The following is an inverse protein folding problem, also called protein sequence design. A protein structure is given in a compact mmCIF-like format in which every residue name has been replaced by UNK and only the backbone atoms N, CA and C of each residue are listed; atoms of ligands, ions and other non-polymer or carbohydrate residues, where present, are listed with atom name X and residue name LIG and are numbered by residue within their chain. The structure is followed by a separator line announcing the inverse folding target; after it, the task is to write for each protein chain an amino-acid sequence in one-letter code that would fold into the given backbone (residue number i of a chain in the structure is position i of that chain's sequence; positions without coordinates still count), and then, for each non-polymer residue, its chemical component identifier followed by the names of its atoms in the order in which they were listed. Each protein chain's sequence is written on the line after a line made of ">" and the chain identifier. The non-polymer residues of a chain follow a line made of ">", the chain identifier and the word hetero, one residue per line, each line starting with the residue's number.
data_IF_010099004849
#
_entry.id   IF_010099004849
#
_cell.length_a   1.000
_cell.length_b   1.000
_cell.length_c   1.000
_cell.angle_alpha   90.00
_cell.angle_beta   90.00
_cell.angle_gamma   90.00
#
_symmetry.space_group_name_H-M   'P 1'
#
loop_
_entity.id
_entity.type
_entity.pdbx_description
1 polymer ?
#
# COMPACT_ATOMS: atom_id res chain seq x y z
N UNK A 1 -16.70 -17.49 -17.28
CA UNK A 1 -15.77 -16.43 -16.92
C UNK A 1 -16.19 -15.23 -16.52
N UNK A 2 -16.02 -14.51 -15.86
CA UNK A 2 -16.28 -13.17 -15.47
C UNK A 2 -15.05 -12.64 -16.26
N UNK A 3 -15.43 -11.59 -16.81
CA UNK A 3 -14.44 -10.43 -17.45
C UNK A 3 -13.65 -10.11 -15.96
N UNK A 4 -12.16 -10.17 -16.11
CA UNK A 4 -11.24 -9.21 -14.89
C UNK A 4 -11.74 -8.01 -14.97
N UNK A 5 -12.14 -7.06 -15.73
CA UNK A 5 -12.22 -5.86 -15.47
C UNK A 5 -13.85 -5.21 -14.52
N UNK A 6 -14.67 -6.29 -15.15
CA UNK A 6 -15.64 -6.18 -14.18
C UNK A 6 -15.82 -7.07 -12.31
N UNK A 7 -14.84 -7.85 -12.44
CA UNK A 7 -14.58 -8.28 -11.09
C UNK A 7 -13.66 -7.20 -10.26
N UNK A 8 -12.61 -6.61 -11.26
CA UNK A 8 -12.23 -5.17 -10.33
C UNK A 8 -13.21 -4.01 -10.06
N UNK A 9 -13.88 -3.71 -11.22
CA UNK A 9 -15.12 -3.04 -10.39
C UNK A 9 -16.16 -3.00 -9.49
N UNK A 10 -16.73 -4.42 -9.52
CA UNK A 10 -16.67 -5.09 -8.09
C UNK A 10 -16.05 -4.78 -6.76
N UNK A 11 -15.40 -5.04 -7.13
CA UNK A 11 -13.71 -5.02 -5.83
C UNK A 11 -14.13 -3.60 -5.07
N UNK A 12 -14.08 -2.39 -5.94
CA UNK A 12 -14.19 -1.75 -6.08
C UNK A 12 -15.37 -0.75 -5.18
N UNK A 13 -15.99 -1.44 -6.16
CA UNK A 13 -17.56 -1.15 -5.44
C UNK A 13 -17.99 -1.76 -4.19
N UNK A 14 -17.33 -2.96 -3.44
CA UNK A 14 -17.51 -3.51 -2.52
C UNK A 14 -16.75 -2.41 -1.02
N UNK A 15 -15.34 -1.79 -1.50
CA UNK A 15 -14.62 -1.15 -1.16
C UNK A 15 -14.71 -0.18 -0.68
N UNK A 16 -15.21 0.40 -1.25
CA UNK A 16 -15.96 1.45 -1.19
C UNK A 16 -17.31 2.12 -0.26
N UNK A 17 -18.20 0.77 -0.36
CA UNK A 17 -19.15 0.52 0.47
C UNK A 17 -18.32 0.23 2.22
N UNK A 18 -17.16 0.05 1.91
CA UNK A 18 -16.74 -0.98 3.32
C UNK A 18 -17.00 -2.03 3.66
N UNK A 19 -17.08 -2.87 2.46
CA UNK A 19 -17.53 -4.44 2.70
C UNK A 19 -16.11 -4.66 2.08
N UNK A 20 -14.94 -4.73 3.38
CA UNK A 20 -13.82 -5.14 3.52
C UNK A 20 -13.64 -6.57 3.21
N UNK A 21 -14.30 -7.68 3.58
CA UNK A 21 -13.93 -8.96 3.45
C UNK A 21 -14.38 -9.68 1.85
N UNK A 22 -15.38 -8.58 1.94
CA UNK A 22 -15.85 -9.12 0.31
C UNK A 22 -14.91 -8.74 -1.14
N UNK A 23 -14.79 -7.42 -0.65
CA UNK A 23 -13.79 -6.45 -1.84
C UNK A 23 -12.25 -7.44 -1.62
N UNK A 24 -11.79 -8.23 -0.67
CA UNK A 24 -10.66 -8.84 -0.35
C UNK A 24 -10.87 -9.82 -1.06
N UNK A 25 -12.01 -10.79 -1.51
CA UNK A 25 -11.87 -11.49 -1.91
C UNK A 25 -12.21 -11.85 -3.49
N UNK A 26 -12.60 -10.21 -3.86
CA UNK A 26 -12.89 -10.02 -4.98
C UNK A 26 -11.34 -9.43 -5.68
N UNK A 27 -10.38 -8.38 -4.94
CA UNK A 27 -9.21 -8.20 -5.39
C UNK A 27 -8.43 -9.59 -5.57
N UNK A 28 -8.15 -10.51 -4.60
CA UNK A 28 -8.01 -11.66 -4.62
C UNK A 28 -7.83 -12.07 -6.14
N UNK A 29 -9.28 -12.55 -6.87
CA UNK A 29 -10.13 -12.99 -7.57
C UNK A 29 -9.08 -12.26 -8.79
N UNK A 30 -9.11 -10.84 -8.70
CA UNK A 30 -8.62 -10.23 -9.72
C UNK A 30 -7.14 -10.61 -10.10
N UNK A 31 -6.28 -10.47 -9.15
CA UNK A 31 -5.04 -11.01 -8.97
C UNK A 31 -4.63 -12.22 -9.63
N UNK A 32 -5.77 -13.13 -9.04
CA UNK A 32 -5.09 -14.08 -9.20
C UNK A 32 -5.51 -14.47 -11.06
N UNK A 33 -6.18 -13.90 -11.48
CA UNK A 33 -6.81 -13.62 -12.95
C UNK A 33 -5.15 -13.36 -13.58
N UNK A 34 -5.05 -11.98 -13.24
CA UNK A 34 -3.93 -11.40 -13.64
C UNK A 34 -2.91 -11.97 -13.98
N UNK A 35 -2.30 -12.56 -12.63
CA UNK A 35 -1.21 -13.67 -12.87
C UNK A 35 -0.77 -15.10 -13.58
N UNK A 36 -2.27 -15.15 -14.08
CA UNK A 36 -2.40 -16.77 -14.98
C UNK A 36 -2.34 -16.08 -16.95
N UNK A 37 -3.18 -15.09 -16.85
CA UNK A 37 -3.37 -14.44 -18.15
C UNK A 37 -2.43 -13.74 -18.42
N UNK A 38 -1.75 -12.87 -17.75
CA UNK A 38 -0.64 -11.90 -18.01
C UNK A 38 -1.42 -10.70 -19.02
N UNK A 39 -2.49 -10.29 -18.94
CA UNK A 39 -3.66 -9.66 -19.70
C UNK A 39 -4.04 -8.55 -19.29
N UNK A 40 -3.01 -8.38 -17.94
CA UNK A 40 -4.16 -7.22 -17.08
C UNK A 40 -2.97 -6.26 -16.90
N UNK A 41 -4.09 -4.81 -16.99
CA UNK A 41 -3.51 -3.42 -17.11
C UNK A 41 -2.44 -3.24 -15.53
N UNK A 42 -1.10 -3.09 -15.99
CA UNK A 42 -0.46 -3.38 -14.78
C UNK A 42 -0.55 -2.12 -14.03
N UNK A 43 -1.33 -1.03 -14.14
CA UNK A 43 -1.50 0.03 -13.08
C UNK A 43 -2.96 -0.42 -12.50
N UNK A 44 -3.80 -1.08 -13.02
CA UNK A 44 -5.05 -1.55 -12.53
C UNK A 44 -4.55 -2.48 -11.40
N UNK A 45 -3.38 -3.96 -11.76
CA UNK A 45 -2.78 -4.73 -10.81
C UNK A 45 -2.13 -4.13 -9.75
N UNK A 46 -1.32 -2.88 -9.66
CA UNK A 46 -0.89 -2.47 -8.85
C UNK A 46 -1.95 -1.99 -7.85
N UNK A 47 -3.39 -1.16 -8.29
CA UNK A 47 -3.93 -0.70 -7.44
C UNK A 47 -5.06 -1.62 -6.58
N UNK A 48 -5.50 -2.61 -7.25
CA UNK A 48 -5.58 -4.17 -6.85
C UNK A 48 -4.88 -4.51 -5.38
N UNK A 49 -3.37 -4.78 -5.83
CA UNK A 49 -2.64 -5.17 -4.57
C UNK A 49 -3.01 -3.92 -3.39
N UNK A 50 -2.16 -2.59 -3.74
CA UNK A 50 -2.65 -1.32 -2.68
C UNK A 50 -3.95 -1.48 -2.09
N UNK A 51 -5.35 -1.23 -2.46
CA UNK A 51 -6.34 -1.41 -1.81
C UNK A 51 -6.80 -2.90 -1.11
N UNK A 52 -6.01 -4.28 -1.81
CA UNK A 52 -6.01 -5.40 -0.65
C UNK A 52 -5.33 -5.13 0.06
N UNK A 53 -3.82 -4.89 0.45
CA UNK A 53 -2.88 -4.22 1.59
C UNK A 53 -3.88 -3.06 2.00
N UNK A 54 -4.64 -2.60 1.70
CA UNK A 54 -5.52 -1.39 2.90
C UNK A 54 -6.37 -2.26 3.94
N UNK A 55 -6.93 -3.12 3.36
CA UNK A 55 -7.95 -4.16 3.84
C UNK A 55 -7.61 -4.50 4.83
N UNK A 56 -6.24 -5.38 4.21
CA UNK A 56 -5.30 -6.31 5.33
C UNK A 56 -4.73 -5.05 6.86
N UNK A 57 -4.22 -3.63 6.25
CA UNK A 57 -3.91 -3.26 7.45
C UNK A 57 -4.90 -2.47 8.29
N UNK A 58 -6.32 -2.31 7.69
CA UNK A 58 -7.36 -2.18 8.60
C UNK A 58 -7.71 -3.76 9.68
N UNK A 59 -7.53 -4.40 9.05
CA UNK A 59 -7.33 -5.64 10.00
C UNK A 59 -6.49 -5.89 10.73
N UNK A 60 -5.23 -4.97 10.73
CA UNK A 60 -3.96 -5.14 11.38
C UNK A 60 -3.17 -6.25 10.77
N UNK A 61 -3.24 -6.72 10.03
CA UNK A 61 -2.40 -7.45 9.39
C UNK A 61 -1.50 -6.47 8.70
N UNK A 62 -0.69 -6.38 9.54
CA UNK A 62 0.50 -5.78 8.91
C UNK A 62 1.33 -5.74 8.03
N UNK A 63 1.98 -7.12 8.11
CA UNK A 63 2.88 -8.14 7.47
C UNK A 63 2.70 -8.43 6.33
N UNK A 64 1.22 -9.31 6.10
CA UNK A 64 0.76 -9.15 4.98
C UNK A 64 0.06 -7.73 4.46
N UNK A 65 -0.28 -6.86 4.71
CA UNK A 65 -0.13 -5.47 4.01
C UNK A 65 1.02 -5.06 3.24
N UNK A 66 2.17 -5.34 4.10
CA UNK A 66 3.27 -4.59 3.49
C UNK A 66 3.61 -5.51 2.29
N UNK A 67 3.13 -6.74 2.24
CA UNK A 67 3.78 -7.86 1.12
C UNK A 67 3.05 -6.81 -0.11
N UNK A 68 1.72 -6.83 0.23
CA UNK A 68 0.78 -6.23 -1.10
C UNK A 68 1.15 -4.89 -1.63
N UNK A 69 1.86 -4.29 -0.52
CA UNK A 69 1.97 -3.00 -0.84
C UNK A 69 3.50 -2.89 -1.77
N UNK A 70 4.57 -3.63 -1.03
CA UNK A 70 5.71 -4.34 -1.86
C UNK A 70 5.41 -4.93 -3.29
N UNK A 71 4.18 -5.60 -3.31
CA UNK A 71 3.79 -5.81 -4.53
C UNK A 71 3.68 -4.79 -5.48
N UNK A 72 2.61 -4.00 -5.36
CA UNK A 72 2.19 -2.73 -5.80
C UNK A 72 3.40 -1.74 -6.04
N UNK A 73 4.07 -1.34 -5.54
CA UNK A 73 5.52 -1.00 -5.66
C UNK A 73 6.03 -1.13 -6.72
N UNK A 74 6.54 -2.64 -6.74
CA UNK A 74 7.32 -3.67 -7.69
C UNK A 74 6.56 -3.17 -8.89
N UNK A 75 5.70 -3.40 -8.97
CA UNK A 75 4.68 -3.35 -10.64
C UNK A 75 4.97 -2.05 -11.14
N UNK A 76 4.34 -1.01 -9.94
CA UNK A 76 3.95 0.23 -10.14
C UNK A 76 5.32 1.67 -9.67
N UNK A 77 6.50 1.85 -9.86
CA UNK A 77 7.39 2.34 -8.70
C UNK A 77 7.04 3.36 -8.60
N UNK A 78 6.04 4.46 -9.87
CA UNK A 78 5.69 5.79 -9.80
C UNK A 78 3.97 6.01 -9.26
N UNK A 79 3.55 4.60 -8.30
CA UNK A 79 2.16 4.83 -7.65
C UNK A 79 2.93 5.64 -6.20
N UNK A 80 2.80 6.72 -5.85
CA UNK A 80 2.97 6.89 -4.67
C UNK A 80 2.37 6.33 -3.13
N UNK A 81 1.08 6.29 -3.50
CA UNK A 81 0.41 5.92 -2.04
C UNK A 81 1.13 4.50 -1.39
N UNK A 82 0.92 3.37 -2.41
CA UNK A 82 1.67 2.30 -1.48
C UNK A 82 3.05 2.56 -0.55
N UNK A 83 3.85 2.99 -1.59
CA UNK A 83 5.22 3.81 -0.68
C UNK A 83 4.69 4.28 0.65
N UNK A 84 3.62 5.32 0.48
CA UNK A 84 3.18 6.12 1.33
C UNK A 84 2.46 5.48 2.78
N UNK A 85 1.67 3.83 2.35
CA UNK A 85 1.08 3.48 3.26
C UNK A 85 2.32 2.18 3.75
N UNK A 86 2.93 1.89 3.07
CA UNK A 86 4.21 0.79 3.33
C UNK A 86 4.83 1.93 5.05
N UNK A 87 5.29 2.81 4.23
CA UNK A 87 6.20 3.65 5.31
C UNK A 87 5.26 3.65 6.76
N UNK A 88 3.71 3.98 6.45
CA UNK A 88 3.15 4.13 7.77
C UNK A 88 3.35 3.09 8.52
N UNK A 89 2.95 1.87 7.94
CA UNK A 89 3.59 0.77 8.85
C UNK A 89 4.74 0.36 9.59
N UNK A 90 6.03 0.67 8.72
CA UNK A 90 6.84 0.54 8.74
C UNK A 90 7.14 1.47 10.34
N UNK A 91 6.50 2.77 10.15
CA UNK A 91 6.82 4.12 11.36
C UNK A 91 5.91 2.96 12.51
N UNK A 92 4.81 2.60 12.94
CA UNK A 92 4.25 1.84 13.38
C UNK A 92 5.19 0.92 13.81
N UNK A 93 5.87 0.08 13.04
CA UNK A 93 6.60 -1.01 13.62
C UNK A 93 7.92 -0.16 14.17
N UNK A 94 8.39 0.72 14.53
CA UNK A 94 9.28 1.26 14.90
C UNK A 94 10.41 1.01 14.08
N UNK A 95 10.46 0.77 12.40
CA UNK A 95 11.39 0.78 11.79
C UNK A 95 11.98 2.44 10.96
N UNK A 96 12.04 2.87 12.14
CA UNK A 96 12.30 4.27 11.00
C UNK A 96 13.21 4.63 9.93
N UNK A 97 14.01 4.12 9.92
CA UNK A 97 14.89 4.21 8.92
C UNK A 97 14.33 3.82 7.61
N UNK A 98 13.60 2.84 7.37
CA UNK A 98 12.88 1.96 6.50
C UNK A 98 11.67 3.30 5.91
N UNK A 99 10.85 3.23 7.10
CA UNK A 99 9.93 4.18 7.18
C UNK A 99 10.26 6.09 6.63
N UNK A 100 11.58 6.29 6.54
CA UNK A 100 11.59 7.42 6.44
C UNK A 100 12.59 7.23 4.62
N UNK A 101 12.89 5.97 4.53
CA UNK A 101 12.77 6.14 2.65
C UNK A 101 11.51 6.06 2.47
N UNK A 102 10.54 5.40 2.58
CA UNK A 102 9.54 5.06 1.72
C UNK A 102 8.72 6.90 2.02
N UNK A 103 8.64 7.62 2.74
CA UNK A 103 8.39 8.63 2.93
C UNK A 103 8.85 9.83 1.77
N UNK A 104 10.37 10.01 1.69
CA UNK A 104 11.29 10.37 0.35
C UNK A 104 10.95 9.94 -0.59
N UNK A 105 10.43 8.42 -0.90
CA UNK A 105 10.34 8.18 -2.39
C UNK A 105 8.64 8.54 -2.67
N UNK A 106 8.14 8.89 -1.72
CA UNK A 106 6.47 9.57 -2.11
C UNK A 106 6.74 10.21 -2.54
N UNK A 107 7.47 11.54 -1.75
CA UNK A 107 7.44 12.91 -1.75
C UNK A 107 8.64 12.77 -3.39
N UNK A 108 9.37 12.15 -3.57
CA UNK A 108 9.85 12.10 -4.91
C UNK A 108 8.97 12.05 -5.87
N UNK A 109 8.01 11.31 -5.94
CA UNK A 109 7.03 10.70 -7.06
C UNK A 109 6.22 12.05 -6.88
N UNK A 110 5.79 12.70 -5.72
CA UNK A 110 4.56 13.43 -5.85
C UNK A 110 5.12 14.24 -4.44
N UNK A 111 5.51 15.64 -4.93
CA UNK A 111 6.77 16.58 -4.13
C UNK A 111 4.86 17.34 -3.04
N UNK A 112 3.99 17.53 -3.36
CA UNK A 112 2.73 17.87 -2.71
C UNK A 112 1.71 16.94 -1.82
N UNK A 113 2.37 15.41 -1.71
CA UNK A 113 1.77 15.01 -0.65
C UNK A 113 2.19 15.01 0.95
N UNK A 114 1.01 16.29 1.15
CA UNK A 114 1.45 16.75 2.77
C UNK A 114 1.27 15.66 3.93
N UNK A 115 0.02 14.43 3.34
CA UNK A 115 0.87 13.46 4.83
C UNK A 115 1.98 12.75 4.61
N UNK A 116 2.79 12.65 3.33
CA UNK A 116 4.04 12.12 3.41
C UNK A 116 4.50 13.30 4.09
N UNK A 117 5.16 14.47 4.18
CA UNK A 117 5.78 15.38 4.30
C UNK A 117 6.16 15.54 5.96
N UNK A 118 4.13 15.05 6.59
CA UNK A 118 4.36 15.64 8.12
C UNK A 118 4.23 14.08 8.71
N UNK A 119 4.45 13.19 7.94
CA UNK A 119 4.56 11.81 8.87
C UNK A 119 6.36 11.60 8.66
N UNK A 120 6.87 11.80 7.70
CA UNK A 120 8.89 12.65 7.21
C UNK A 120 8.76 12.98 8.53
N UNK A 121 8.25 14.12 8.56
CA UNK A 121 8.89 15.23 10.39
C UNK A 121 8.62 14.06 11.27
N UNK A 122 7.61 13.76 11.79
CA UNK A 122 7.40 12.83 12.60
C UNK A 122 8.66 12.04 12.82
N UNK A 123 8.50 11.09 11.65
CA UNK A 123 9.80 9.53 11.38
C UNK A 123 10.78 10.36 12.28
N UNK A 124 11.62 11.32 11.82
CA UNK A 124 12.52 11.62 11.70
C UNK A 124 12.86 12.35 13.30
N UNK A 125 12.00 13.12 13.71
CA UNK A 125 12.13 13.37 15.31
C UNK A 125 11.83 11.96 16.46
N UNK A 126 10.82 11.04 16.29
CA UNK A 126 10.85 9.81 16.71
C UNK A 126 12.20 9.23 16.68
N UNK A 127 13.10 8.96 15.37
CA UNK A 127 13.38 8.72 15.27
C UNK A 127 15.06 9.21 16.04
N UNK A 128 15.36 10.40 16.29
CA UNK A 128 16.05 10.95 16.79
C UNK A 128 16.16 10.65 18.44
N UNK A 129 15.15 10.82 18.74
CA UNK A 129 14.54 10.23 19.82
C UNK A 129 15.12 9.33 20.65
N UNK A 130 15.12 7.99 19.55
CA UNK A 130 15.34 6.73 19.81
C UNK A 130 16.79 6.77 19.69
N UNK A 131 17.55 7.10 19.16
CA UNK A 131 18.78 7.50 19.49
C UNK A 131 19.11 8.31 20.40
N UNK A 132 18.56 9.43 20.50
CA UNK A 132 19.31 9.90 21.74
C UNK A 132 18.91 9.36 23.19
N UNK A 133 17.75 7.98 23.29
CA UNK A 133 17.86 7.22 24.44
C UNK A 133 18.92 6.30 24.36
N UNK A 134 19.43 6.01 23.24
CA UNK A 134 20.41 4.67 23.60
C UNK A 134 20.01 3.31 22.72
N UNK A 135 18.58 3.62 22.12
CA UNK A 135 18.20 2.25 21.97
C UNK A 135 17.13 2.35 20.83
#
# INVERSE_FOLDING_TARGET
>A
MEDSELVLQKAHDEFNNKKYKRAEELYTQFIESCTKTRECNAHNLAIAYNNRGQVKYLRVDFCEAMDDYTSAIQINSQFEVPLYNRGLIRYRLGFFKEAESDFRKTLEVNSDFKDARESLRRTLLDSEEKSNRGY
#
